data_IF_402096748724
#
_entry.id   IF_402096748724
#
_cell.length_a   1.000
_cell.length_b   1.000
_cell.length_c   1.000
_cell.angle_alpha   90.00
_cell.angle_beta   90.00
_cell.angle_gamma   90.00
#
_symmetry.space_group_name_H-M   'P 1'
#
loop_
_entity.id
_entity.type
_entity.pdbx_description
1 polymer ?
#
# COMPACT_ATOMS: atom_id res chain seq x y z
N UNK A 1 -37.63 0.44 -18.58
CA UNK A 1 -36.49 -0.33 -18.56
C UNK A 1 -35.39 0.70 -17.94
N UNK A 2 -35.42 2.09 -18.70
CA UNK A 2 -34.27 3.33 -17.63
C UNK A 2 -35.20 3.58 -16.38
N UNK A 3 -35.92 4.01 -16.03
CA UNK A 3 -36.33 4.21 -14.87
C UNK A 3 -36.18 3.27 -14.05
N UNK A 4 -36.06 1.80 -14.52
CA UNK A 4 -36.24 0.48 -13.25
C UNK A 4 -34.41 0.93 -12.93
N UNK A 5 -33.55 1.11 -14.09
CA UNK A 5 -31.92 1.19 -13.16
C UNK A 5 -32.11 2.69 -12.67
N UNK A 6 -32.63 4.05 -13.09
CA UNK A 6 -32.99 4.94 -11.91
C UNK A 6 -33.58 4.83 -10.90
N UNK A 7 -34.39 4.23 -10.78
CA UNK A 7 -35.08 3.50 -9.00
C UNK A 7 -34.41 2.86 -8.41
N UNK A 8 -33.76 1.72 -8.79
CA UNK A 8 -32.71 1.00 -8.55
C UNK A 8 -33.97 -0.11 -7.69
N UNK A 9 -35.28 -0.39 -8.61
CA UNK A 9 -36.00 -0.97 -8.13
C UNK A 9 -35.67 -2.74 -8.00
N UNK A 10 -34.60 -3.62 -9.06
CA UNK A 10 -33.67 -4.42 -8.98
C UNK A 10 -32.54 -4.28 -8.63
N UNK A 11 -32.10 -4.21 -7.62
CA UNK A 11 -30.48 -4.03 -7.58
C UNK A 11 -29.82 -4.98 -8.59
N UNK A 12 -29.91 -6.43 -8.45
CA UNK A 12 -29.47 -7.15 -9.16
C UNK A 12 -29.63 -7.49 -10.83
N UNK A 13 -30.58 -7.03 -11.14
CA UNK A 13 -31.08 -7.52 -12.65
C UNK A 13 -30.94 -5.65 -13.35
N UNK A 14 -31.08 -4.53 -12.43
CA UNK A 14 -31.03 -3.03 -12.99
C UNK A 14 -30.12 -2.46 -11.89
N UNK A 15 -28.66 -2.92 -11.97
CA UNK A 15 -27.92 -1.87 -11.06
C UNK A 15 -27.31 -0.90 -11.63
N UNK A 16 -27.72 -0.06 -10.56
CA UNK A 16 -27.13 1.51 -10.61
C UNK A 16 -25.91 1.77 -9.49
N UNK A 17 -24.37 1.46 -9.66
CA UNK A 17 -23.52 1.11 -8.92
C UNK A 17 -22.68 2.25 -9.26
N UNK A 18 -22.52 3.15 -8.09
CA UNK A 18 -21.57 3.88 -7.91
C UNK A 18 -19.87 3.54 -7.61
N UNK A 19 -19.54 3.15 -8.57
CA UNK A 19 -17.87 1.98 -8.38
C UNK A 19 -16.81 3.11 -7.44
N UNK A 20 -17.00 4.50 -7.28
CA UNK A 20 -16.29 4.81 -6.32
C UNK A 20 -16.43 4.70 -5.12
N UNK A 21 -17.46 5.41 -4.61
CA UNK A 21 -18.24 5.02 -3.78
C UNK A 21 -18.10 3.34 -3.44
N UNK A 22 -18.22 2.70 -4.17
CA UNK A 22 -18.30 0.98 -3.87
C UNK A 22 -16.76 0.38 -3.63
N UNK A 23 -15.80 0.63 -4.19
CA UNK A 23 -14.60 0.49 -4.15
C UNK A 23 -13.49 1.47 -2.90
N UNK A 24 -13.96 2.72 -2.86
CA UNK A 24 -13.39 3.16 -2.04
C UNK A 24 -13.21 3.76 -0.80
N UNK A 25 -12.59 3.87 0.27
CA UNK A 25 -12.75 4.65 1.61
C UNK A 25 -12.67 6.29 1.43
N UNK A 26 -13.52 6.83 2.15
CA UNK A 26 -13.91 8.13 2.39
C UNK A 26 -12.15 8.60 2.97
N UNK A 27 -11.42 7.61 4.31
CA UNK A 27 -10.55 7.88 4.42
C UNK A 27 -9.06 7.14 4.76
N UNK A 28 -7.93 7.41 4.24
CA UNK A 28 -6.88 6.34 4.44
C UNK A 28 -5.62 7.00 5.51
N UNK A 29 -5.62 5.77 6.53
CA UNK A 29 -4.55 6.50 7.78
C UNK A 29 -2.93 6.01 7.67
N UNK A 30 -2.09 7.41 7.74
CA UNK A 30 -1.08 7.37 8.01
C UNK A 30 -0.52 7.27 9.02
N UNK A 31 0.60 6.81 9.50
CA UNK A 31 1.25 6.91 10.70
C UNK A 31 2.94 7.14 10.72
N UNK A 32 3.05 7.57 11.57
CA UNK A 32 5.09 7.80 11.73
C UNK A 32 4.91 8.49 12.42
N UNK A 33 6.03 7.56 13.44
CA UNK A 33 6.72 8.11 14.43
C UNK A 33 8.08 7.93 14.30
N UNK A 34 8.65 8.67 14.96
CA UNK A 34 10.36 8.88 15.59
C UNK A 34 10.78 9.28 16.82
N UNK A 35 11.82 8.05 16.58
CA UNK A 35 12.58 8.58 18.08
C UNK A 35 13.89 9.03 17.80
N UNK A 36 14.91 9.45 18.37
CA UNK A 36 15.64 9.82 18.32
C UNK A 36 16.43 10.50 19.65
N UNK A 37 17.59 9.39 19.53
CA UNK A 37 18.85 9.51 20.90
C UNK A 37 19.80 10.20 20.49
N UNK A 38 20.63 10.89 21.23
CA UNK A 38 22.03 11.56 21.13
C UNK A 38 22.39 11.64 22.49
N UNK A 39 24.18 11.47 22.71
CA UNK A 39 24.85 11.96 23.74
C UNK A 39 26.40 11.59 23.57
N UNK A 40 27.10 12.04 24.55
CA UNK A 40 28.46 11.99 24.86
C UNK A 40 29.13 12.27 26.21
N UNK A 41 30.38 11.86 25.48
CA UNK A 41 31.04 13.09 26.48
C UNK A 41 31.99 13.69 26.05
N UNK A 42 33.21 13.87 26.16
CA UNK A 42 34.55 13.91 25.64
C UNK A 42 35.36 13.61 24.93
N UNK A 43 35.35 12.08 25.11
CA UNK A 43 35.45 11.10 23.85
C UNK A 43 34.97 10.14 23.62
N UNK A 44 33.18 10.25 23.64
CA UNK A 44 32.37 9.30 23.07
C UNK A 44 30.86 10.25 22.95
N UNK A 45 30.70 9.89 21.86
CA UNK A 45 29.62 10.32 20.87
C UNK A 45 28.79 9.41 20.40
N UNK A 46 27.41 9.83 20.10
CA UNK A 46 26.40 8.85 19.68
C UNK A 46 25.19 9.53 19.45
N UNK A 47 24.79 8.90 18.44
CA UNK A 47 23.20 9.45 17.76
C UNK A 47 22.84 8.30 17.28
N UNK A 48 21.78 7.78 17.89
CA UNK A 48 20.52 6.75 17.18
C UNK A 48 19.90 7.24 17.10
N UNK A 49 18.91 7.14 15.78
CA UNK A 49 17.35 7.48 14.96
C UNK A 49 16.35 5.97 15.10
N UNK A 50 15.61 5.71 15.27
CA UNK A 50 14.68 5.14 14.89
C UNK A 50 13.49 5.73 13.73
N UNK A 51 12.61 4.84 12.85
CA UNK A 51 11.41 5.52 12.56
C UNK A 51 10.68 4.24 11.86
N UNK A 52 9.23 4.53 12.56
CA UNK A 52 8.37 3.73 11.79
C UNK A 52 7.33 4.54 10.70
N UNK A 53 7.22 3.70 9.65
CA UNK A 53 5.75 4.62 8.82
C UNK A 53 5.06 3.15 8.33
N UNK A 54 3.36 3.40 8.64
CA UNK A 54 3.12 2.45 8.33
C UNK A 54 1.93 3.42 7.36
N UNK A 55 1.22 3.37 6.37
CA UNK A 55 0.50 3.70 5.24
C UNK A 55 -0.28 2.82 4.66
N UNK A 56 -1.73 2.99 4.73
CA UNK A 56 -2.75 2.60 4.88
C UNK A 56 -3.15 2.76 3.51
N UNK A 57 -3.91 2.06 2.04
CA UNK A 57 -4.86 2.51 1.39
C UNK A 57 -5.60 2.59 1.29
N UNK A 58 -6.67 2.94 -0.16
CA UNK A 58 -7.80 3.91 -0.03
C UNK A 58 -9.18 2.82 -0.53
N UNK A 59 -8.76 0.88 -0.63
CA UNK A 59 -9.93 -0.07 -0.77
C UNK A 59 -9.98 -0.41 0.15
N UNK A 60 -11.54 -0.73 0.38
CA UNK A 60 -12.18 -1.38 0.66
C UNK A 60 -12.18 -2.96 0.61
N UNK A 61 -11.81 -3.54 1.38
CA UNK A 61 -11.98 -5.26 1.59
C UNK A 61 -13.65 -5.11 1.54
N UNK A 62 -14.03 -6.22 0.46
CA UNK A 62 -15.11 -6.81 -0.01
C UNK A 62 -15.28 -7.89 0.51
N UNK A 63 -15.06 -8.80 1.47
CA UNK A 63 -15.28 -9.97 1.54
C UNK A 63 -14.21 -11.12 1.37
N UNK A 64 -13.31 -10.72 0.36
CA UNK A 64 -12.25 -11.34 -0.24
C UNK A 64 -11.60 -12.09 1.34
N UNK A 65 -11.06 -13.33 1.05
CA UNK A 65 -10.44 -14.65 2.03
C UNK A 65 -8.81 -13.69 2.50
N UNK A 66 -8.48 -12.95 2.24
CA UNK A 66 -7.06 -11.59 2.36
C UNK A 66 -7.41 -10.02 1.80
N UNK A 67 -6.96 -9.47 1.98
CA UNK A 67 -7.10 -8.11 2.27
C UNK A 67 -5.79 -7.49 1.29
N UNK A 68 -6.40 -7.55 -0.51
CA UNK A 68 -5.60 -7.08 -1.15
C UNK A 68 -4.91 -5.57 -1.42
N UNK A 69 -5.55 -4.46 -0.64
CA UNK A 69 -5.51 -3.29 -0.42
C UNK A 69 -3.89 -2.72 -0.67
N UNK A 70 -3.97 -1.69 -0.67
CA UNK A 70 -2.26 -1.09 -1.12
C UNK A 70 -1.93 -0.66 0.54
N UNK A 71 -0.96 -1.54 1.04
CA UNK A 71 -0.06 -1.41 2.29
C UNK A 71 1.01 -1.04 1.99
N UNK A 72 1.40 0.14 2.81
CA UNK A 72 3.11 0.73 3.51
C UNK A 72 3.76 0.39 4.05
N UNK A 73 4.80 -0.65 4.95
CA UNK A 73 5.02 -0.37 5.99
C UNK A 73 6.58 -0.10 5.82
N UNK A 74 7.53 0.94 6.64
CA UNK A 74 8.62 0.95 6.39
C UNK A 74 9.32 1.37 8.35
N UNK A 75 10.30 0.17 8.76
CA UNK A 75 10.93 0.63 9.76
C UNK A 75 12.39 1.14 9.65
N UNK A 76 12.94 2.49 9.62
CA UNK A 76 14.23 2.62 9.17
C UNK A 76 15.05 3.32 10.54
N UNK A 77 16.10 2.79 10.53
CA UNK A 77 17.36 2.79 12.03
C UNK A 77 18.47 3.40 11.14
N UNK A 78 18.96 4.33 12.34
CA UNK A 78 20.60 5.05 12.10
C UNK A 78 21.18 4.95 13.24
N UNK A 79 22.53 4.55 13.05
CA UNK A 79 23.26 4.99 14.61
C UNK A 79 24.69 5.28 13.98
N UNK A 80 24.80 6.44 14.26
CA UNK A 80 26.62 7.41 14.59
C UNK A 80 26.91 7.23 15.54
N UNK A 81 28.64 6.47 15.84
CA UNK A 81 28.66 6.38 16.97
C UNK A 81 30.41 7.20 16.43
N UNK A 82 30.67 7.93 17.40
CA UNK A 82 32.35 8.38 17.17
C UNK A 82 33.00 8.10 18.45
N UNK A 83 33.96 7.97 18.59
CA UNK A 83 35.09 7.43 19.79
C UNK A 83 36.17 7.79 19.87
N UNK A 84 37.07 8.62 20.46
CA UNK A 84 38.15 9.25 20.61
C UNK A 84 39.22 8.19 21.37
N UNK A 85 39.69 7.19 20.15
CA UNK A 85 40.31 6.39 20.97
C UNK A 85 41.72 7.16 22.02
N UNK A 86 42.64 7.97 21.06
CA UNK A 86 43.52 8.41 21.63
C UNK A 86 43.12 10.16 21.39
N UNK A 87 44.43 11.09 21.80
CA UNK A 87 44.34 12.17 20.99
C UNK A 87 44.54 12.41 19.90
N UNK A 88 44.81 11.86 18.89
CA UNK A 88 45.10 11.90 17.62
C UNK A 88 44.46 10.40 16.59
N UNK A 89 43.29 9.82 17.83
CA UNK A 89 43.15 8.57 16.47
C UNK A 89 41.12 8.85 16.96
N UNK A 90 40.57 8.89 16.04
CA UNK A 90 39.45 8.87 16.09
C UNK A 90 38.60 7.73 14.72
N UNK A 91 37.44 7.08 16.22
CA UNK A 91 37.09 6.13 14.97
C UNK A 91 35.74 6.83 14.78
N UNK A 92 34.95 6.16 13.50
CA UNK A 92 33.52 6.73 13.60
C UNK A 92 33.29 5.56 13.19
N UNK A 93 31.99 5.04 13.62
CA UNK A 93 31.14 3.40 12.87
C UNK A 93 30.13 4.60 12.67
N UNK A 94 29.15 4.43 11.52
CA UNK A 94 28.01 5.06 10.78
C UNK A 94 27.05 3.68 10.14
N UNK A 95 25.96 3.29 10.80
CA UNK A 95 25.28 1.95 10.65
C UNK A 95 24.05 2.90 10.32
N UNK A 96 22.99 2.50 8.87
CA UNK A 96 22.04 2.87 8.61
C UNK A 96 21.40 2.46 7.65
N UNK A 97 20.09 2.21 7.82
CA UNK A 97 19.32 1.38 6.49
C UNK A 97 18.10 2.02 6.87
N UNK A 98 16.79 0.73 5.91
CA UNK A 98 15.81 0.33 6.38
C UNK A 98 15.39 -0.64 5.45
N UNK A 99 13.83 -1.61 6.17
CA UNK A 99 13.60 -2.50 5.49
C UNK A 99 11.80 -1.59 5.43
N UNK A 100 11.33 -2.26 4.56
CA UNK A 100 10.28 -1.51 3.68
C UNK A 100 9.59 -2.61 3.34
N UNK A 101 8.16 -2.96 3.39
CA UNK A 101 7.40 -3.99 2.95
C UNK A 101 5.99 -3.42 2.61
N UNK A 102 5.72 -3.70 0.56
CA UNK A 102 4.44 -2.99 0.09
C UNK A 102 3.61 -3.75 -0.28
N UNK A 103 2.23 -3.94 -0.06
CA UNK A 103 1.56 -4.54 -0.41
C UNK A 103 0.78 -4.11 -1.34
N UNK A 104 0.57 -4.54 -2.64
CA UNK A 104 -0.78 -3.96 -3.49
C UNK A 104 -1.69 -4.97 -4.37
N UNK A 105 -2.65 -4.23 -4.90
CA UNK A 105 -3.48 -5.07 -5.50
C UNK A 105 -2.55 -5.86 -6.54
N UNK A 106 -2.24 -7.31 -7.41
CA UNK A 106 -2.15 -7.95 -8.19
C UNK A 106 -2.69 -7.23 -9.51
N UNK A 107 -2.91 -5.71 -10.20
CA UNK A 107 -3.05 -5.39 -11.15
C UNK A 107 -2.83 -3.84 -11.27
N UNK A 108 -2.57 -3.64 -12.57
CA UNK A 108 -2.08 -2.38 -12.77
C UNK A 108 -3.49 -1.71 -13.81
N UNK A 109 -4.84 -2.33 -13.70
CA UNK A 109 -5.58 -1.84 -14.30
C UNK A 109 -6.60 -1.88 -13.68
N UNK A 110 -6.74 -1.70 -12.17
CA UNK A 110 -7.47 -1.46 -11.57
C UNK A 110 -8.47 -0.26 -11.73
N UNK A 111 -7.44 1.03 -11.94
CA UNK A 111 -7.93 2.53 -12.10
C UNK A 111 -8.51 2.45 -13.62
N UNK A 112 -8.35 2.19 -14.50
CA UNK A 112 -8.41 2.11 -15.41
C UNK A 112 -10.33 1.44 -16.14
N UNK A 113 -10.40 0.27 -15.36
CA UNK A 113 -11.58 -0.39 -15.11
C UNK A 113 -12.50 0.57 -14.47
N UNK A 114 -12.18 0.94 -13.06
CA UNK A 114 -13.12 2.03 -12.57
C UNK A 114 -13.65 3.18 -13.59
N UNK A 115 -12.60 3.49 -14.22
CA UNK A 115 -12.89 4.79 -14.69
C UNK A 115 -13.76 4.53 -16.38
N UNK A 116 -13.63 2.86 -16.62
CA UNK A 116 -14.63 2.68 -17.72
C UNK A 116 -15.55 1.79 -17.81
N UNK A 117 -15.80 1.79 -16.37
CA UNK A 117 -17.13 1.00 -15.72
C UNK A 117 -18.01 1.74 -16.10
N UNK A 118 -19.24 1.17 -16.32
CA UNK A 118 -20.91 2.15 -15.95
C UNK A 118 -21.44 1.60 -14.71
N UNK A 119 -22.50 2.29 -14.29
CA UNK A 119 -22.94 1.95 -13.68
C UNK A 119 -23.86 0.52 -13.17
N UNK A 120 -23.97 0.60 -14.63
CA UNK A 120 -25.04 -0.54 -14.90
C UNK A 120 -24.62 -2.39 -15.29
N UNK A 121 -23.22 -1.85 -15.13
CA UNK A 121 -22.62 -2.78 -15.82
C UNK A 121 -22.88 -4.62 -14.68
N UNK A 122 -22.88 -4.08 -13.52
CA UNK A 122 -23.12 -5.54 -12.96
C UNK A 122 -23.08 -4.80 -10.98
N UNK A 123 -24.19 -5.67 -10.18
CA UNK A 123 -24.54 -5.15 -8.70
C UNK A 123 -23.59 -5.29 -7.99
N UNK A 124 -22.21 -5.83 -8.63
CA UNK A 124 -21.03 -5.86 -7.71
C UNK A 124 -21.10 -7.29 -6.87
N UNK A 125 -20.79 -7.78 -5.67
CA UNK A 125 -20.96 -9.37 -4.60
C UNK A 125 -22.58 -9.22 -4.44
N UNK A 126 -22.68 -10.06 -4.58
CA UNK A 126 -24.40 -10.42 -4.11
C UNK A 126 -24.25 -11.67 -3.41
N UNK A 127 -24.67 -11.91 -1.99
CA UNK A 127 -24.49 -12.98 -1.34
C UNK A 127 -23.18 -13.81 -1.12
N UNK A 128 -22.21 -12.67 -1.28
CA UNK A 128 -20.75 -13.54 -1.00
C UNK A 128 -20.07 -14.04 -2.70
N UNK A 129 -20.76 -13.45 -3.49
CA UNK A 129 -20.54 -13.97 -5.21
C UNK A 129 -19.90 -12.90 -5.90
N UNK A 130 -19.32 -12.57 -6.44
CA UNK A 130 -19.18 -11.48 -7.39
C UNK A 130 -19.60 -11.78 -8.52
N UNK A 131 -20.52 -10.92 -9.12
CA UNK A 131 -21.31 -11.10 -10.58
C UNK A 131 -20.62 -9.95 -11.23
N UNK A 132 -19.71 -10.61 -12.12
CA UNK A 132 -18.80 -9.93 -13.14
C UNK A 132 -19.94 -9.33 -14.61
N UNK A 133 -20.75 -9.24 -14.20
CA UNK A 133 -21.43 -9.14 -15.68
C UNK A 133 -23.11 -9.48 -15.49
N UNK A 134 -24.12 -9.16 -15.64
CA UNK A 134 -25.53 -9.16 -16.26
C UNK A 134 -25.92 -9.18 -17.26
N UNK A 135 -25.20 -9.15 -18.23
CA UNK A 135 -25.65 -9.61 -19.67
C UNK A 135 -24.48 -10.24 -20.18
N UNK A 136 -24.61 -11.33 -19.96
CA UNK A 136 -23.63 -12.27 -20.73
C UNK A 136 -24.47 -12.28 -22.15
N UNK A 137 -24.46 -11.90 -23.20
CA UNK A 137 -24.28 -11.79 -24.54
C UNK A 137 -23.29 -12.28 -25.58
N UNK A 138 -23.62 -13.33 -26.24
CA UNK A 138 -22.79 -14.01 -27.01
C UNK A 138 -22.10 -12.98 -27.60
N UNK A 139 -23.00 -12.07 -27.91
CA UNK A 139 -22.29 -10.88 -29.82
C UNK A 139 -21.76 -9.71 -29.00
N UNK A 140 -21.79 -9.59 -27.87
CA UNK A 140 -21.21 -8.35 -27.16
C UNK A 140 -20.11 -8.74 -26.13
N UNK A 141 -18.85 -8.47 -26.98
CA UNK A 141 -17.51 -8.32 -25.94
C UNK A 141 -17.46 -7.27 -25.15
N UNK A 142 -18.06 -7.42 -23.89
CA UNK A 142 -18.04 -6.43 -22.83
C UNK A 142 -16.94 -6.13 -22.00
N UNK A 143 -15.66 -7.34 -22.58
CA UNK A 143 -14.62 -7.60 -21.48
C UNK A 143 -14.06 -6.17 -21.12
N UNK A 144 -14.43 -4.96 -21.84
CA UNK A 144 -13.24 -3.78 -21.20
C UNK A 144 -14.52 -2.52 -20.61
N UNK A 145 -15.60 -2.81 -20.26
CA UNK A 145 -16.55 -2.68 -19.80
C UNK A 145 -17.08 -3.44 -18.51
N UNK A 146 -16.78 -4.43 -18.11
CA UNK A 146 -16.69 -5.36 -17.39
C UNK A 146 -16.78 -4.75 -15.58
N UNK A 147 -17.29 -5.22 -14.46
CA UNK A 147 -17.12 -4.97 -13.40
C UNK A 147 -15.54 -5.05 -12.67
N UNK A 148 -15.34 -3.70 -12.19
CA UNK A 148 -13.91 -3.22 -11.72
C UNK A 148 -13.44 -4.61 -10.70
N UNK A 149 -14.34 -5.24 -10.26
CA UNK A 149 -13.75 -5.48 -8.99
C UNK A 149 -13.53 -7.15 -9.68
N UNK A 150 -13.31 -7.64 -10.48
CA UNK A 150 -13.45 -8.94 -11.55
C UNK A 150 -11.86 -8.80 -11.45
N UNK A 151 -11.22 -7.85 -11.71
CA UNK A 151 -9.52 -7.67 -11.04
C UNK A 151 -9.30 -7.55 -9.89
N UNK A 152 -9.94 -6.70 -8.64
CA UNK A 152 -9.44 -6.71 -7.50
C UNK A 152 -9.76 -8.28 -6.76
N UNK A 153 -10.87 -8.28 -6.99
CA UNK A 153 -11.21 -9.89 -6.10
C UNK A 153 -10.53 -10.88 -6.40
N UNK A 154 -10.39 -11.29 -7.54
CA UNK A 154 -10.07 -12.61 -8.35
C UNK A 154 -8.75 -12.72 -8.51
N UNK A 155 -7.81 -11.62 -8.48
CA UNK A 155 -6.31 -11.44 -8.85
C UNK A 155 -5.10 -12.06 -7.68
N UNK A 156 -5.43 -11.66 -6.24
CA UNK A 156 -4.91 -11.65 -5.29
C UNK A 156 -3.83 -10.48 -5.20
N UNK A 157 -2.67 -10.42 -4.64
CA UNK A 157 -1.90 -9.17 -4.22
C UNK A 157 -0.29 -9.78 -4.63
N UNK A 158 0.40 -8.28 -4.28
CA UNK A 158 1.84 -8.68 -4.67
C UNK A 158 2.36 -7.91 -3.39
N UNK A 159 3.77 -8.45 -2.85
CA UNK A 159 4.17 -8.18 -1.68
C UNK A 159 5.69 -8.17 -2.22
N UNK A 160 6.01 -6.50 -2.06
CA UNK A 160 7.54 -6.51 -2.54
C UNK A 160 8.24 -5.50 -1.17
N UNK A 161 9.45 -6.51 -1.08
CA UNK A 161 10.28 -6.02 0.29
C UNK A 161 11.56 -5.66 -0.03
N UNK A 162 11.80 -4.45 0.33
CA UNK A 162 12.84 -3.72 0.27
C UNK A 162 13.70 -4.03 1.75
N UNK A 163 15.10 -4.39 1.40
CA UNK A 163 15.93 -4.04 2.64
C UNK A 163 17.47 -3.31 2.17
N UNK A 164 17.77 -2.94 3.10
CA UNK A 164 18.52 -1.96 2.49
C UNK A 164 19.73 -1.56 3.69
N UNK A 165 21.02 -1.50 3.66
CA UNK A 165 21.78 -1.81 4.85
C UNK A 165 22.87 -0.44 4.49
N UNK A 166 23.28 0.01 4.83
CA UNK A 166 24.71 0.86 4.93
C UNK A 166 25.67 1.19 5.84
N UNK A 167 26.79 0.31 5.82
CA UNK A 167 27.87 0.25 7.21
C UNK A 167 29.27 1.38 6.88
N UNK A 168 29.30 1.75 7.17
CA UNK A 168 30.56 2.98 6.98
C UNK A 168 31.73 2.97 8.55
N UNK A 169 32.57 2.41 8.33
CA UNK A 169 33.86 2.83 9.38
C UNK A 169 34.83 3.62 8.64
N UNK A 170 35.27 4.49 9.94
CA UNK A 170 36.44 5.47 9.13
C UNK A 170 37.44 5.27 10.48
N UNK A 171 38.41 5.14 10.39
CA UNK A 171 39.25 5.29 11.28
C UNK A 171 40.76 6.54 10.59
N UNK A 172 40.49 7.85 11.53
CA UNK A 172 41.71 8.24 11.11
C UNK A 172 42.77 8.39 12.62
N UNK A 173 43.93 8.94 12.04
CA UNK A 173 45.10 9.07 13.21
C UNK A 173 46.23 10.19 12.59
N UNK A 174 46.22 10.82 12.90
CA UNK A 174 47.55 11.90 12.79
C UNK A 174 48.94 11.18 13.11
N UNK A 175 49.61 11.06 12.39
CA UNK A 175 51.04 10.50 12.00
C UNK A 175 51.99 11.36 12.80
#
# INVERSE_FOLDING_TARGET
VIDMFRTNEDPIMFPNVDWNDYLFKNLAWQTQHNLTLSGGGERFRYFVSLGYLLQDGMLKQLGESYDPNYQYKRFNYRSNVDIDITKSTLLKVNIGGHVGAKREPRTDELWRKVLWSTPFSSPGIVDGKLISNIYSNRYISIGERSCPLDYYYNYGYNVDTDNVLNLCLLYTSDA
#
